data_IF_819519294865
#
_entry.id   IF_819519294865
#
_cell.length_a   1.000
_cell.length_b   1.000
_cell.length_c   1.000
_cell.angle_alpha   90.00
_cell.angle_beta   90.00
_cell.angle_gamma   90.00
#
_symmetry.space_group_name_H-M   'P 1'
#
loop_
_entity.id
_entity.type
_entity.pdbx_description
1 polymer ?
#
# COMPACT_ATOMS: atom_id res chain seq x y z
N UNK A 1 66.82 29.92 -1.38
CA UNK A 1 68.16 29.83 -0.91
C UNK A 1 68.16 28.30 -0.05
N UNK A 2 68.82 27.61 -0.28
CA UNK A 2 69.44 26.21 0.16
C UNK A 2 68.64 25.44 0.74
N UNK A 3 68.84 24.24 -0.13
CA UNK A 3 69.25 22.66 0.52
C UNK A 3 70.19 22.58 1.03
N UNK A 4 70.84 21.89 1.83
CA UNK A 4 70.96 20.09 1.29
C UNK A 4 71.25 19.34 2.28
N UNK A 5 71.00 18.26 2.54
CA UNK A 5 71.71 16.23 2.62
C UNK A 5 72.00 16.39 3.92
N UNK A 6 72.16 14.93 4.45
CA UNK A 6 72.31 13.34 4.22
C UNK A 6 72.54 12.64 4.69
N UNK A 7 72.60 11.38 4.96
CA UNK A 7 72.97 10.39 4.96
C UNK A 7 73.03 8.93 5.75
N UNK A 8 73.52 8.02 5.51
CA UNK A 8 74.19 7.01 6.17
C UNK A 8 73.96 6.66 7.55
N UNK A 9 73.61 5.29 7.98
CA UNK A 9 73.69 4.14 6.60
C UNK A 9 73.95 2.65 8.01
N UNK A 10 73.93 1.52 7.19
CA UNK A 10 73.85 0.14 7.38
C UNK A 10 73.88 -0.95 8.84
N UNK A 11 73.62 -1.51 9.18
CA UNK A 11 74.53 -3.00 8.93
C UNK A 11 73.33 -4.05 9.47
N UNK A 12 72.97 -4.93 8.82
CA UNK A 12 72.86 -6.33 9.08
C UNK A 12 73.03 -7.26 10.46
N UNK A 13 72.17 -8.18 10.31
CA UNK A 13 71.71 -9.26 10.33
C UNK A 13 72.30 -10.10 11.41
N UNK A 14 71.80 -11.50 11.73
CA UNK A 14 70.78 -12.37 11.40
C UNK A 14 69.81 -13.14 12.14
N UNK A 15 69.07 -13.86 11.94
CA UNK A 15 67.93 -15.16 12.25
C UNK A 15 67.42 -15.91 13.42
N UNK A 16 66.30 -15.55 14.03
CA UNK A 16 65.76 -16.94 14.52
C UNK A 16 64.64 -17.14 14.05
N UNK A 17 64.38 -18.43 13.01
CA UNK A 17 63.31 -19.00 12.59
C UNK A 17 62.11 -19.50 13.37
N UNK A 18 60.98 -19.19 13.87
CA UNK A 18 59.82 -20.01 14.63
C UNK A 18 58.87 -20.11 13.50
N UNK A 19 58.75 -21.77 13.21
CA UNK A 19 57.81 -21.44 12.44
C UNK A 19 56.64 -21.79 13.09
N UNK A 20 55.61 -20.86 13.30
CA UNK A 20 53.66 -21.27 13.64
C UNK A 20 53.14 -21.60 12.40
N UNK A 21 53.28 -22.60 12.02
CA UNK A 21 52.27 -23.28 11.67
C UNK A 21 50.45 -23.11 11.88
N UNK A 22 50.30 -21.51 11.19
CA UNK A 22 48.83 -21.27 11.24
C UNK A 22 47.71 -22.20 10.46
N UNK A 23 46.76 -22.76 11.19
CA UNK A 23 45.55 -23.72 10.78
C UNK A 23 45.26 -22.41 10.17
N UNK A 24 44.68 -22.19 8.67
CA UNK A 24 44.01 -21.36 8.78
C UNK A 24 41.94 -21.87 8.46
N UNK A 25 41.57 -21.73 9.00
CA UNK A 25 40.12 -22.47 9.26
C UNK A 25 39.21 -21.68 8.37
N UNK A 26 39.41 -22.17 6.87
CA UNK A 26 38.13 -21.85 6.02
C UNK A 26 36.92 -22.02 6.53
N UNK A 27 36.09 -20.80 6.99
CA UNK A 27 34.53 -21.13 7.35
C UNK A 27 33.95 -21.12 5.75
N UNK A 28 33.55 -22.55 4.95
CA UNK A 28 32.60 -22.22 3.79
C UNK A 28 31.42 -22.13 4.15
N UNK A 29 30.92 -20.24 4.20
CA UNK A 29 29.84 -20.35 4.01
C UNK A 29 28.66 -20.88 3.22
N UNK A 30 28.53 -21.43 3.38
CA UNK A 30 27.07 -22.55 2.33
C UNK A 30 26.39 -21.59 2.12
N UNK A 31 25.91 -20.15 1.29
CA UNK A 31 25.03 -19.63 1.13
C UNK A 31 24.10 -20.87 0.59
N UNK A 32 22.84 -21.22 1.35
CA UNK A 32 21.90 -21.86 0.57
C UNK A 32 20.99 -20.87 -0.02
N UNK A 33 20.70 -20.78 -1.21
CA UNK A 33 19.84 -19.48 -1.53
C UNK A 33 18.15 -19.66 -1.16
N UNK A 34 17.59 -19.57 -0.47
CA UNK A 34 16.28 -19.39 -0.17
C UNK A 34 15.38 -19.66 -1.52
N UNK A 35 14.13 -20.52 -1.68
CA UNK A 35 13.41 -20.48 -3.27
C UNK A 35 12.75 -18.89 -3.16
N UNK A 36 12.97 -18.56 -3.98
CA UNK A 36 12.56 -17.26 -4.61
C UNK A 36 10.95 -17.89 -4.96
N UNK A 37 9.63 -17.37 -3.97
CA UNK A 37 8.65 -17.62 -4.17
C UNK A 37 8.32 -16.78 -5.60
N UNK A 38 8.15 -17.31 -6.97
CA UNK A 38 7.71 -16.67 -7.93
C UNK A 38 6.84 -16.44 -7.95
N UNK A 39 6.35 -15.00 -7.94
CA UNK A 39 5.05 -14.54 -8.02
C UNK A 39 4.08 -14.75 -9.27
N UNK A 40 2.73 -15.57 -8.72
CA UNK A 40 2.01 -16.47 -9.73
C UNK A 40 1.98 -15.52 -10.96
N UNK A 41 1.52 -16.03 -12.19
CA UNK A 41 1.47 -15.68 -13.27
C UNK A 41 -0.17 -14.83 -13.35
N UNK A 42 0.12 -13.62 -13.81
CA UNK A 42 -1.02 -12.42 -13.45
C UNK A 42 -2.39 -13.33 -13.55
N UNK A 43 -2.66 -14.48 -14.82
CA UNK A 43 -4.01 -14.59 -14.72
C UNK A 43 -4.50 -15.84 -13.45
N UNK A 44 -3.31 -15.98 -12.67
CA UNK A 44 -3.77 -17.15 -11.50
C UNK A 44 -4.19 -16.09 -10.51
N UNK A 45 -3.74 -15.46 -10.04
CA UNK A 45 -3.66 -14.42 -8.97
C UNK A 45 -5.36 -13.65 -9.52
N UNK A 46 -5.59 -13.41 -10.70
CA UNK A 46 -6.87 -12.74 -10.63
C UNK A 46 -8.21 -13.89 -10.68
N UNK A 47 -7.84 -15.14 -11.31
CA UNK A 47 -8.42 -16.31 -10.86
C UNK A 47 -9.12 -16.67 -9.35
N UNK A 48 -8.27 -15.81 -8.47
CA UNK A 48 -8.58 -16.36 -6.90
C UNK A 48 -9.79 -15.00 -6.36
N UNK A 49 -10.52 -14.32 -7.21
CA UNK A 49 -11.01 -13.55 -7.46
C UNK A 49 -12.69 -13.56 -7.55
N UNK A 50 -13.59 -13.64 -7.18
CA UNK A 50 -15.49 -13.65 -7.83
C UNK A 50 -15.54 -12.51 -8.68
N UNK A 51 -15.85 -12.62 -9.76
CA UNK A 51 -16.14 -11.31 -10.24
C UNK A 51 -17.91 -11.53 -10.01
N UNK A 52 -18.01 -10.40 -9.97
CA UNK A 52 -19.57 -9.21 -9.92
C UNK A 52 -19.64 -8.35 -10.50
N UNK A 53 -20.76 -7.52 -10.44
CA UNK A 53 -21.59 -6.46 -10.95
C UNK A 53 -22.51 -6.09 -10.19
N UNK A 54 -22.59 -4.63 -10.14
CA UNK A 54 -23.59 -3.68 -9.26
C UNK A 54 -24.00 -3.08 -10.12
N UNK A 55 -25.38 -2.75 -10.04
CA UNK A 55 -26.46 -1.84 -10.53
C UNK A 55 -26.81 -0.86 -9.43
N UNK A 56 -26.63 0.49 -9.44
CA UNK A 56 -27.48 0.81 -8.79
C UNK A 56 -28.50 1.66 -8.66
N UNK A 57 -29.61 1.85 -8.01
CA UNK A 57 -30.73 2.39 -8.02
C UNK A 57 -31.22 3.39 -9.04
N UNK A 58 -30.07 4.67 -9.36
CA UNK A 58 -29.91 5.11 -10.41
C UNK A 58 -29.67 4.37 -11.63
N UNK A 59 -29.20 3.47 -11.66
CA UNK A 59 -29.27 3.19 -13.16
C UNK A 59 -28.02 3.15 -13.60
N UNK A 60 -26.65 3.26 -12.56
CA UNK A 60 -25.30 3.11 -13.02
C UNK A 60 -24.59 1.63 -12.20
N UNK A 61 -23.56 1.34 -13.22
CA UNK A 61 -22.84 0.16 -13.30
C UNK A 61 -21.60 0.37 -12.83
N UNK A 62 -21.57 -0.73 -12.20
CA UNK A 62 -19.88 -1.37 -11.77
C UNK A 62 -19.36 -2.33 -11.78
N UNK A 63 -18.51 -3.14 -12.43
CA UNK A 63 -17.87 -4.05 -12.05
C UNK A 63 -17.11 -4.26 -10.98
N UNK A 64 -16.63 -5.30 -10.64
CA UNK A 64 -15.82 -5.52 -9.34
C UNK A 64 -15.23 -7.15 -9.45
N UNK A 65 -14.31 -6.75 -8.34
CA UNK A 65 -13.62 -8.66 -7.93
C UNK A 65 -13.83 -8.51 -6.83
N UNK A 66 -13.81 -9.59 -6.13
CA UNK A 66 -14.32 -10.48 -4.60
C UNK A 66 -13.22 -11.60 -4.53
N UNK A 67 -12.30 -10.99 -3.66
CA UNK A 67 -11.65 -12.00 -2.74
C UNK A 67 -12.19 -12.67 -1.18
N UNK A 68 -12.61 -13.89 -1.42
CA UNK A 68 -12.84 -14.06 -0.31
C UNK A 68 -12.09 -15.44 0.26
N UNK A 69 -11.82 -14.68 2.04
CA UNK A 69 -10.68 -15.42 2.16
C UNK A 69 -10.75 -17.20 2.30
N UNK A 70 -9.51 -18.10 1.97
CA UNK A 70 -10.18 -19.25 1.62
C UNK A 70 -10.61 -20.37 3.30
N UNK A 71 -10.02 -19.67 4.44
CA UNK A 71 -11.15 -20.07 5.44
C UNK A 71 -12.36 -19.46 5.72
N UNK A 72 -13.02 -18.88 4.84
CA UNK A 72 -14.38 -18.13 5.80
C UNK A 72 -14.90 -19.07 6.32
N UNK A 73 -15.23 -17.96 7.54
CA UNK A 73 -16.30 -19.20 8.67
C UNK A 73 -17.58 -17.69 8.66
N UNK A 74 -18.56 -18.01 8.07
CA UNK A 74 -19.37 -17.42 8.84
C UNK A 74 -20.21 -17.33 10.11
N UNK A 75 -19.26 -17.66 10.74
CA UNK A 75 -19.33 -17.38 12.35
C UNK A 75 -19.05 -16.61 12.68
N UNK A 76 -17.89 -16.07 12.42
CA UNK A 76 -16.70 -15.40 12.56
C UNK A 76 -16.66 -13.83 11.96
N UNK A 77 -16.50 -12.82 12.62
CA UNK A 77 -16.49 -11.43 11.88
C UNK A 77 -14.88 -11.17 10.84
N UNK A 78 -15.28 -10.83 10.12
CA UNK A 78 -13.82 -10.79 8.81
C UNK A 78 -13.25 -9.58 8.38
N UNK A 79 -11.95 -8.87 8.56
CA UNK A 79 -11.61 -7.57 7.99
C UNK A 79 -11.93 -7.59 6.43
N UNK A 80 -11.98 -6.28 6.25
CA UNK A 80 -12.64 -6.18 4.73
C UNK A 80 -11.77 -4.65 3.66
N UNK A 81 -10.86 -5.39 3.35
CA UNK A 81 -9.99 -4.07 2.43
C UNK A 81 -10.69 -3.52 1.27
N UNK A 82 -11.04 -2.57 0.56
CA UNK A 82 -10.97 -1.26 -0.04
C UNK A 82 -10.15 -1.40 -1.57
N UNK A 83 -9.39 -2.20 -2.28
CA UNK A 83 -8.42 -1.49 -3.22
C UNK A 83 -9.32 -0.93 -4.32
N UNK A 84 -8.36 0.39 -4.04
CA UNK A 84 -8.48 1.35 -5.28
C UNK A 84 -7.35 1.53 -6.26
N UNK A 85 -7.76 0.85 -7.80
CA UNK A 85 -6.81 0.82 -8.59
C UNK A 85 -5.65 1.98 -8.79
N UNK A 86 -4.90 1.94 -9.86
CA UNK A 86 -4.55 3.23 -10.09
C UNK A 86 -5.31 3.58 -12.15
N UNK A 87 -4.73 4.74 -12.46
CA UNK A 87 -4.81 4.82 -14.19
C UNK A 87 -5.32 3.78 -14.93
N UNK A 88 -4.00 2.89 -15.03
CA UNK A 88 -3.93 1.50 -15.61
C UNK A 88 -4.92 0.84 -15.48
N UNK A 89 -6.16 0.86 -14.35
CA UNK A 89 -7.04 -0.53 -13.97
C UNK A 89 -8.28 0.27 -14.18
N UNK A 90 -8.19 1.38 -15.29
CA UNK A 90 -9.36 1.55 -16.09
C UNK A 90 -10.16 0.45 -16.39
N UNK A 91 -11.57 0.43 -16.88
CA UNK A 91 -12.18 -0.32 -17.79
C UNK A 91 -13.27 -0.99 -17.55
N UNK A 92 -13.56 -1.67 -18.34
CA UNK A 92 -15.08 -2.90 -17.91
C UNK A 92 -14.59 -4.43 -18.17
N UNK A 93 -13.84 -4.85 -18.49
CA UNK A 93 -13.02 -6.04 -18.34
C UNK A 93 -12.96 -6.79 -17.20
N UNK A 94 -13.46 -6.15 -15.97
CA UNK A 94 -13.31 -6.72 -14.58
C UNK A 94 -11.87 -7.59 -14.81
N UNK A 95 -10.59 -7.08 -15.17
CA UNK A 95 -9.51 -8.08 -15.29
C UNK A 95 -8.30 -6.65 -14.42
N UNK A 96 -8.73 -5.27 -16.01
CA UNK A 96 -7.37 -4.75 -15.66
C UNK A 96 -6.98 -4.32 -14.09
N UNK A 97 -8.23 -3.54 -13.28
CA UNK A 97 -7.95 -3.44 -11.89
C UNK A 97 -7.53 -4.29 -11.15
N UNK A 98 -7.03 -5.60 -11.21
CA UNK A 98 -5.76 -6.47 -10.89
C UNK A 98 -4.71 -7.00 -11.74
N UNK A 99 -4.52 -6.29 -12.63
CA UNK A 99 -3.43 -6.58 -13.43
C UNK A 99 -2.22 -5.51 -13.92
N UNK A 100 -1.15 -5.97 -14.25
CA UNK A 100 -0.12 -5.39 -14.61
C UNK A 100 0.20 -4.30 -12.99
N UNK A 101 0.54 -2.97 -12.99
CA UNK A 101 1.07 -2.05 -11.90
C UNK A 101 -0.10 -1.83 -10.88
N UNK A 102 -1.31 -2.69 -11.03
CA UNK A 102 -2.32 -2.92 -10.14
C UNK A 102 -2.33 -4.10 -9.26
N UNK A 103 -1.06 -4.92 -9.82
CA UNK A 103 -1.32 -6.53 -9.27
C UNK A 103 -0.71 -6.91 -7.50
N UNK A 104 0.24 -5.77 -7.47
CA UNK A 104 1.25 -5.20 -6.47
C UNK A 104 0.16 -5.23 -5.06
N UNK A 105 -0.59 -4.35 -5.62
CA UNK A 105 -1.36 -3.96 -4.09
C UNK A 105 -2.70 -4.80 -4.04
N UNK A 106 -3.12 -5.31 -5.01
CA UNK A 106 -4.37 -6.20 -5.26
C UNK A 106 -3.93 -7.82 -4.80
N UNK A 107 -2.87 -8.26 -4.70
CA UNK A 107 -2.20 -9.03 -4.57
C UNK A 107 -1.32 -9.35 -3.38
N UNK A 108 -0.69 -8.16 -2.78
CA UNK A 108 -0.12 -8.34 -1.35
C UNK A 108 -1.07 -8.51 -0.48
N UNK A 109 -2.53 -8.18 -0.56
CA UNK A 109 -3.59 -8.72 1.06
C UNK A 109 -3.62 -10.07 1.21
N UNK A 110 -3.77 -10.54 -0.12
CA UNK A 110 -4.51 -12.02 -0.61
C UNK A 110 -2.95 -13.31 -0.65
N UNK A 111 -2.28 -12.90 -0.46
CA UNK A 111 -0.57 -13.76 0.08
C UNK A 111 -1.31 -14.77 1.25
N UNK A 112 -0.91 -16.20 1.07
CA UNK A 112 -0.70 -16.95 2.21
C UNK A 112 -0.40 -16.52 3.30
N UNK A 113 0.74 -15.75 3.52
CA UNK A 113 1.42 -15.23 4.75
C UNK A 113 -0.05 -13.84 5.38
N UNK A 114 -0.14 -13.19 4.59
CA UNK A 114 -1.63 -12.46 5.19
C UNK A 114 -2.71 -12.95 4.89
N UNK A 115 -3.48 -13.29 4.62
CA UNK A 115 -4.30 -14.45 4.83
C UNK A 115 -4.49 -15.45 6.31
N UNK A 116 -2.92 -16.21 6.45
CA UNK A 116 -2.91 -16.77 7.45
C UNK A 116 -3.28 -15.99 8.65
N UNK A 117 -2.78 -14.67 8.67
CA UNK A 117 -2.72 -13.52 9.90
C UNK A 117 -4.22 -12.97 10.36
N UNK A 118 -4.86 -12.62 8.81
CA UNK A 118 -5.71 -11.27 9.30
C UNK A 118 -6.92 -11.99 8.09
N UNK A 119 -6.95 -13.42 7.78
CA UNK A 119 -8.36 -13.78 6.96
C UNK A 119 -9.34 -12.73 6.28
N UNK A 120 -8.43 -11.71 5.44
CA UNK A 120 -9.00 -10.17 4.98
C UNK A 120 -9.87 -10.26 3.65
N UNK A 121 -11.01 -10.08 3.45
CA UNK A 121 -11.62 -9.88 1.98
C UNK A 121 -11.18 -8.83 1.44
N UNK A 122 -11.17 -8.65 0.41
CA UNK A 122 -10.84 -7.57 -0.57
C UNK A 122 -11.89 -7.66 -1.77
N UNK A 123 -11.70 -6.30 -1.98
CA UNK A 123 -12.77 -5.71 -2.72
C UNK A 123 -12.15 -4.83 -3.53
N UNK A 124 -12.23 -5.17 -5.24
CA UNK A 124 -11.74 -4.02 -6.07
C UNK A 124 -12.84 -4.06 -6.97
N UNK A 125 -12.62 -2.74 -7.02
CA UNK A 125 -14.35 -2.42 -8.05
C UNK A 125 -13.67 -1.54 -9.47
N UNK A 126 -14.17 -1.53 -10.40
CA UNK A 126 -13.26 -1.01 -11.47
C UNK A 126 -13.82 0.15 -12.18
N UNK A 127 -13.37 1.25 -12.05
CA UNK A 127 -13.54 2.39 -12.84
C UNK A 127 -13.65 2.43 -14.59
N UNK A 128 -14.66 2.80 -14.99
CA UNK A 128 -14.72 3.01 -16.83
C UNK A 128 -13.69 4.04 -17.02
N UNK A 129 -13.52 3.53 -18.32
CA UNK A 129 -11.82 4.40 -19.03
C UNK A 129 -12.13 5.65 -18.58
N UNK A 130 -13.08 6.65 -18.88
CA UNK A 130 -13.85 8.00 -19.03
C UNK A 130 -13.76 8.70 -17.32
N UNK A 131 -13.54 7.61 -16.27
CA UNK A 131 -13.55 8.59 -14.97
C UNK A 131 -12.50 8.02 -14.15
N UNK A 132 -13.24 8.74 -13.04
CA UNK A 132 -11.89 8.50 -12.26
C UNK A 132 -12.07 8.43 -10.47
N UNK A 133 -11.80 7.74 -9.66
CA UNK A 133 -12.48 8.26 -8.22
C UNK A 133 -12.66 9.11 -7.63
N UNK A 134 -11.85 10.26 -7.87
CA UNK A 134 -12.29 11.55 -7.34
C UNK A 134 -12.03 12.33 -8.62
N UNK A 135 -12.73 13.98 -8.34
CA UNK A 135 -12.58 14.58 -9.32
C UNK A 135 -12.28 15.85 -8.74
N UNK A 136 -11.43 16.28 -8.76
CA UNK A 136 -10.90 17.53 -8.40
C UNK A 136 -12.19 19.10 -8.57
N UNK A 137 -12.35 19.48 -7.17
CA UNK A 137 -12.94 20.32 -7.14
C UNK A 137 -14.73 20.29 -7.45
N UNK A 138 -14.77 18.77 -6.91
CA UNK A 138 -16.69 18.48 -7.08
C UNK A 138 -17.04 18.56 -5.74
N UNK A 139 -18.05 19.36 -5.31
CA UNK A 139 -18.21 19.47 -4.10
C UNK A 139 -19.72 18.05 -3.90
N UNK A 140 -20.44 17.52 -4.96
CA UNK A 140 -20.88 16.44 -5.23
C UNK A 140 -19.59 15.13 -5.40
N UNK A 141 -19.62 14.39 -4.37
CA UNK A 141 -19.14 12.99 -4.34
C UNK A 141 -19.27 12.44 -5.78
N UNK A 142 -18.03 11.90 -6.32
CA UNK A 142 -17.70 10.94 -7.33
C UNK A 142 -18.62 9.63 -7.60
N UNK A 143 -19.43 9.81 -8.88
CA UNK A 143 -20.01 8.57 -9.01
C UNK A 143 -19.53 7.54 -8.69
N UNK A 144 -18.11 7.64 -9.03
CA UNK A 144 -17.49 6.12 -8.83
C UNK A 144 -17.11 5.36 -7.49
N UNK A 145 -16.78 5.83 -6.62
CA UNK A 145 -16.84 6.22 -5.18
C UNK A 145 -17.78 5.98 -4.57
N UNK A 146 -18.58 6.34 -4.70
CA UNK A 146 -19.59 6.21 -4.68
C UNK A 146 -20.54 4.39 -4.50
N UNK A 147 -19.98 4.38 -5.78
CA UNK A 147 -20.61 3.26 -6.01
C UNK A 147 -19.69 1.65 -5.36
N UNK A 148 -18.63 2.00 -5.41
CA UNK A 148 -17.62 1.36 -4.67
C UNK A 148 -18.27 0.98 -3.11
N UNK A 149 -18.51 2.37 -2.74
CA UNK A 149 -19.08 2.53 -1.24
C UNK A 149 -20.28 1.52 -1.00
N UNK A 150 -21.32 2.01 -2.37
CA UNK A 150 -22.37 0.78 -2.32
C UNK A 150 -22.54 -0.35 -2.46
N UNK A 151 -21.09 -1.07 -3.33
CA UNK A 151 -20.51 -2.43 -3.30
C UNK A 151 -20.20 -2.73 -2.03
N UNK A 152 -19.67 -2.34 -1.52
CA UNK A 152 -19.31 -2.49 -0.40
C UNK A 152 -20.34 -2.51 0.67
N UNK A 153 -21.35 -2.05 0.82
CA UNK A 153 -22.86 -2.21 1.99
C UNK A 153 -23.03 -3.43 1.29
N UNK A 154 -22.98 -3.88 -0.12
CA UNK A 154 -23.99 -5.24 -0.76
C UNK A 154 -23.01 -6.25 -0.34
N UNK A 155 -21.28 -6.16 -0.10
CA UNK A 155 -20.98 -7.43 0.53
C UNK A 155 -21.01 -7.60 1.97
N UNK A 156 -21.08 -6.61 2.72
CA UNK A 156 -21.30 -6.74 4.12
C UNK A 156 -23.16 -7.39 4.77
N UNK A 157 -24.14 -7.15 3.47
CA UNK A 157 -24.94 -8.09 3.78
C UNK A 157 -25.21 -9.36 3.40
N UNK A 158 -23.84 -9.86 2.57
CA UNK A 158 -23.64 -11.34 1.86
C UNK A 158 -22.87 -11.84 3.06
N UNK A 159 -21.74 -11.08 3.64
CA UNK A 159 -20.98 -12.11 4.33
C UNK A 159 -20.33 -11.38 5.27
N UNK A 160 -20.10 -12.34 6.49
CA UNK A 160 -19.65 -11.72 7.95
C UNK A 160 -18.82 -10.77 8.40
N UNK A 161 -18.74 -9.47 7.51
CA UNK A 161 -17.78 -8.37 7.79
C UNK A 161 -17.83 -8.04 9.28
N UNK A 162 -16.17 -8.00 9.52
CA UNK A 162 -15.97 -6.59 10.24
C UNK A 162 -16.38 -5.42 10.18
N UNK A 163 -17.72 -4.93 10.45
CA UNK A 163 -17.29 -3.05 10.53
C UNK A 163 -16.45 -1.82 11.03
N UNK A 164 -15.88 -2.74 12.23
CA UNK A 164 -15.10 -2.35 12.83
C UNK A 164 -13.25 -2.17 11.85
N UNK A 165 -13.22 -3.21 11.16
CA UNK A 165 -12.32 -3.46 10.65
C UNK A 165 -12.07 -3.53 8.69
N UNK A 166 -12.99 -2.09 8.60
CA UNK A 166 -12.76 -1.83 7.06
C UNK A 166 -12.04 -0.67 6.75
N UNK A 167 -11.08 -0.90 5.61
CA UNK A 167 -9.79 -0.28 5.33
C UNK A 167 -10.29 0.13 4.11
N UNK A 168 -9.15 1.31 3.52
CA UNK A 168 -9.35 1.88 2.14
C UNK A 168 -7.26 1.63 1.85
N UNK A 169 -7.46 1.07 0.53
CA UNK A 169 -6.12 1.29 0.02
C UNK A 169 -6.17 1.73 -1.12
N UNK A 170 -5.52 2.56 -1.84
CA UNK A 170 -5.16 2.75 -3.48
C UNK A 170 -3.87 3.77 -3.65
N UNK A 171 -3.71 3.13 -4.74
CA UNK A 171 -2.43 3.41 -5.60
C UNK A 171 -2.82 4.92 -6.59
N UNK A 172 -1.83 5.44 -6.56
CA UNK A 172 -2.12 7.18 -7.67
C UNK A 172 -3.59 7.35 -7.77
N UNK A 173 -4.19 7.28 -9.14
CA UNK A 173 -5.92 7.53 -8.99
C UNK A 173 -6.81 7.19 -7.96
N UNK A 174 -6.23 5.80 -7.84
CA UNK A 174 -6.50 5.15 -6.27
C UNK A 174 -6.16 6.05 -5.01
N UNK A 175 -4.89 6.57 -5.08
CA UNK A 175 -4.57 6.74 -3.80
C UNK A 175 -5.15 8.54 -3.64
N UNK A 176 -5.53 9.00 -4.53
CA UNK A 176 -7.01 10.40 -4.60
C UNK A 176 -8.28 9.75 -4.35
N UNK A 177 -8.64 8.48 -4.92
CA UNK A 177 -10.07 7.81 -4.70
C UNK A 177 -10.27 7.79 -2.82
N UNK A 178 -9.14 7.37 -1.81
CA UNK A 178 -9.10 7.19 -0.96
C UNK A 178 -9.40 7.93 0.10
N UNK A 179 -8.69 9.23 -0.26
CA UNK A 179 -9.28 11.13 -0.16
C UNK A 179 -10.83 11.12 -0.01
N UNK A 180 -11.66 10.55 -1.11
CA UNK A 180 -13.00 11.08 -2.11
C UNK A 180 -13.47 9.79 -0.89
N UNK A 181 -12.72 8.74 -0.26
CA UNK A 181 -13.78 7.69 0.46
C UNK A 181 -13.80 7.87 1.47
N UNK A 182 -12.83 8.66 2.30
CA UNK A 182 -12.35 9.61 3.55
C UNK A 182 -13.41 10.46 3.91
N UNK A 183 -13.38 11.23 2.80
CA UNK A 183 -14.18 12.70 2.68
C UNK A 183 -15.66 12.69 3.00
N UNK A 184 -16.18 11.36 2.10
CA UNK A 184 -17.48 10.72 2.21
C UNK A 184 -18.20 10.40 3.55
N UNK A 185 -17.21 8.71 4.17
CA UNK A 185 -17.90 8.12 5.11
C UNK A 185 -16.44 7.72 6.06
N UNK A 186 -15.68 9.33 6.91
CA UNK A 186 -14.58 8.99 7.25
C UNK A 186 -14.34 8.20 8.98
N UNK A 187 -15.95 7.84 9.05
CA UNK A 187 -16.08 6.74 10.32
C UNK A 187 -16.32 5.41 9.88
N UNK A 188 -16.43 5.15 8.73
CA UNK A 188 -16.48 3.60 8.11
C UNK A 188 -15.04 3.40 8.11
N UNK A 189 -13.83 3.81 7.95
CA UNK A 189 -12.39 3.07 7.57
C UNK A 189 -11.52 3.52 8.98
N UNK A 190 -11.45 1.85 9.85
CA UNK A 190 -10.73 2.01 11.06
C UNK A 190 -9.38 2.50 10.64
N UNK A 191 -8.68 2.64 9.40
CA UNK A 191 -7.52 3.12 8.32
C UNK A 191 -7.29 2.78 7.27
N UNK A 192 -6.60 3.96 6.52
CA UNK A 192 -6.39 3.77 5.37
C UNK A 192 -4.62 4.24 4.31
N UNK A 193 -4.48 3.74 3.17
CA UNK A 193 -3.32 3.67 3.03
C UNK A 193 -3.35 4.42 1.56
N UNK A 194 -2.69 5.26 1.27
CA UNK A 194 -2.57 6.20 -0.32
C UNK A 194 -1.48 6.46 -0.61
N UNK A 195 -1.09 5.75 -1.87
CA UNK A 195 -0.21 5.74 -2.44
C UNK A 195 0.30 6.63 -3.65
N UNK A 196 1.14 7.84 -3.44
CA UNK A 196 1.30 8.92 -4.66
C UNK A 196 -0.33 9.32 -5.41
N UNK A 197 -0.78 9.55 -4.04
CA UNK A 197 -2.25 10.48 -4.47
C UNK A 197 -2.49 11.18 -3.07
N UNK A 198 -2.81 12.72 -3.60
CA UNK A 198 -3.69 13.49 -2.19
C UNK A 198 -5.30 13.85 -3.01
N UNK A 199 -5.64 14.44 -1.47
CA UNK A 199 -7.05 15.00 -1.52
C UNK A 199 -6.74 16.55 -1.83
N UNK A 200 -8.02 17.34 -1.71
CA UNK A 200 -8.47 18.52 -2.37
C UNK A 200 -8.75 18.81 -0.56
N UNK A 201 -8.41 20.55 -0.44
CA UNK A 201 -8.30 20.99 0.77
C UNK A 201 -9.86 20.86 1.59
N UNK A 202 -10.37 20.73 0.78
CA UNK A 202 -12.05 20.77 1.08
C UNK A 202 -12.08 19.37 1.92
N UNK A 203 -11.56 18.74 1.98
CA UNK A 203 -11.32 17.49 2.38
C UNK A 203 -10.96 17.30 4.27
N UNK A 204 -9.83 17.89 4.23
CA UNK A 204 -8.79 17.63 5.61
C UNK A 204 -9.82 17.90 6.87
N UNK A 205 -10.65 19.07 7.13
CA UNK A 205 -11.80 18.45 7.99
C UNK A 205 -12.04 16.91 8.30
N UNK A 206 -12.71 16.59 7.49
CA UNK A 206 -13.49 15.00 7.47
C UNK A 206 -12.43 14.19 7.50
N UNK A 207 -11.45 14.19 6.98
CA UNK A 207 -10.00 12.78 7.00
C UNK A 207 -9.03 13.05 7.92
N UNK A 208 -9.09 14.51 8.45
CA UNK A 208 -7.39 14.41 9.09
C UNK A 208 -7.56 13.44 10.52
N UNK A 209 -8.91 13.17 10.74
CA UNK A 209 -8.56 12.30 12.70
C UNK A 209 -8.84 10.67 11.80
N UNK A 210 -9.08 10.36 10.71
CA UNK A 210 -9.10 8.95 10.41
C UNK A 210 -7.07 8.57 9.91
N UNK A 211 -6.66 7.23 10.91
CA UNK A 211 -5.25 6.55 10.66
C UNK A 211 -4.92 6.69 8.94
N UNK A 212 -3.97 7.68 8.08
CA UNK A 212 -3.52 7.02 7.32
C UNK A 212 -2.06 6.68 7.03
N UNK A 213 -1.40 6.13 6.19
CA UNK A 213 -0.16 5.91 5.90
C UNK A 213 -0.22 6.55 4.27
N UNK A 214 0.70 7.74 4.24
CA UNK A 214 0.71 8.20 3.31
C UNK A 214 2.06 7.45 2.46
N UNK A 215 2.07 7.40 1.16
CA UNK A 215 3.31 6.76 0.66
C UNK A 215 3.24 7.90 -0.69
N UNK A 216 5.03 8.19 -1.10
CA UNK A 216 5.30 9.15 -2.26
C UNK A 216 6.88 9.03 -2.56
N UNK A 217 6.91 8.87 -3.97
CA UNK A 217 8.40 8.71 -4.69
C UNK A 217 8.79 9.92 -4.81
N UNK A 218 10.34 10.81 -3.94
CA UNK A 218 10.76 11.76 -4.10
C UNK A 218 10.78 12.47 -5.88
N UNK A 219 11.43 11.54 -6.76
CA UNK A 219 11.67 11.79 -7.88
C UNK A 219 9.92 11.52 -8.40
N UNK A 220 8.61 11.75 -8.46
CA UNK A 220 7.51 11.34 -9.26
C UNK A 220 7.04 12.42 -10.02
N UNK A 221 7.23 12.29 -11.38
CA UNK A 221 7.00 13.37 -12.30
C UNK A 221 5.12 13.49 -12.33
N UNK A 222 4.89 12.77 -11.85
CA UNK A 222 3.07 12.88 -12.11
C UNK A 222 2.63 13.35 -11.21
N UNK A 223 2.82 13.41 -10.13
CA UNK A 223 2.54 13.44 -8.81
C UNK A 223 3.53 14.12 -7.88
N UNK A 224 3.55 15.63 -8.12
CA UNK A 224 4.72 16.10 -7.36
C UNK A 224 5.00 15.60 -5.80
N UNK A 225 5.96 15.27 -5.13
CA UNK A 225 6.67 14.98 -3.93
C UNK A 225 5.76 16.59 -2.84
N UNK A 226 6.29 17.43 -3.41
CA UNK A 226 5.76 18.45 -2.88
C UNK A 226 4.28 19.00 -2.56
N UNK A 227 3.65 18.31 -3.13
CA UNK A 227 1.79 18.51 -3.15
C UNK A 227 1.53 17.37 -2.45
N UNK A 228 2.39 16.11 -1.77
CA UNK A 228 2.45 15.27 -0.43
C UNK A 228 2.57 15.43 0.70
N UNK A 229 4.00 16.44 0.54
CA UNK A 229 4.32 17.34 1.90
C UNK A 229 3.66 18.23 2.15
N UNK A 230 3.11 19.29 1.12
CA UNK A 230 1.99 20.28 1.38
C UNK A 230 0.57 19.53 2.18
N UNK A 231 -0.14 18.48 1.39
CA UNK A 231 -1.33 17.68 1.78
C UNK A 231 -1.00 16.94 3.88
N UNK A 232 0.01 16.78 3.71
CA UNK A 232 0.83 15.93 5.33
C UNK A 232 0.57 16.89 6.42
N UNK A 233 1.22 18.25 5.46
CA UNK A 233 1.30 19.55 6.35
C UNK A 233 -0.12 20.01 6.98
N UNK A 234 -0.55 20.15 6.06
CA UNK A 234 -2.59 20.16 6.47
C UNK A 234 -2.85 19.66 7.10
N UNK A 235 -2.90 18.04 6.48
CA UNK A 235 -3.41 17.32 7.93
C UNK A 235 -3.15 17.21 9.46
N UNK A 236 -1.50 17.68 9.57
CA UNK A 236 -1.21 18.00 10.97
C UNK A 236 -1.80 18.92 11.65
N UNK A 237 -2.12 19.88 10.96
CA UNK A 237 -2.24 21.46 10.89
C UNK A 237 -3.68 21.31 11.73
N UNK A 238 -4.50 20.33 10.95
CA UNK A 238 -6.14 19.69 11.15
C UNK A 238 -5.91 18.77 12.52
N UNK A 239 -4.94 18.74 13.22
CA UNK A 239 -5.20 17.53 14.11
C UNK A 239 -4.86 16.81 14.20
N UNK A 240 -4.44 15.93 12.74
CA UNK A 240 -4.62 14.66 12.34
C UNK A 240 -3.31 14.51 12.55
N UNK A 241 -2.40 12.81 12.70
CA UNK A 241 -1.39 12.32 13.40
C UNK A 241 -1.08 11.57 11.91
N UNK A 242 -0.54 11.62 10.71
CA UNK A 242 -0.45 10.64 9.57
C UNK A 242 0.88 10.20 9.47
N UNK A 243 1.05 9.12 9.59
CA UNK A 243 2.14 8.31 8.87
C UNK A 243 2.55 9.07 7.50
N UNK A 244 3.59 9.33 7.39
CA UNK A 244 4.34 9.54 6.24
C UNK A 244 5.61 9.12 5.74
N UNK A 245 6.28 7.98 4.44
CA UNK A 245 7.14 7.43 4.07
C UNK A 245 7.21 8.36 2.36
N UNK A 246 8.77 8.56 2.38
CA UNK A 246 9.09 9.34 1.06
C UNK A 246 10.23 8.27 0.70
N UNK A 247 10.10 7.89 -0.40
CA UNK A 247 11.01 6.99 -0.87
C UNK A 247 12.15 7.83 -1.77
N UNK A 248 13.13 7.89 -1.52
CA UNK A 248 14.51 8.84 -2.36
C UNK A 248 14.40 8.02 -3.84
N UNK A 249 15.05 8.54 -4.74
CA UNK A 249 15.10 8.33 -6.18
C UNK A 249 14.09 7.05 -6.30
N UNK A 250 12.80 7.25 -5.94
CA UNK A 250 11.73 6.43 -6.75
C UNK A 250 10.89 7.71 -7.06
N UNK A 251 10.30 7.20 -8.33
CA UNK A 251 9.54 7.69 -9.49
C UNK A 251 7.59 7.37 -8.83
N UNK A 252 7.21 7.67 -10.33
CA UNK A 252 5.36 7.04 -9.86
C UNK A 252 4.90 5.99 -9.30
N UNK A 253 5.61 4.86 -9.62
CA UNK A 253 5.78 3.63 -9.29
C UNK A 253 6.21 3.21 -7.89
N UNK A 254 5.61 3.81 -6.48
CA UNK A 254 6.07 3.41 -5.64
C UNK A 254 5.89 2.34 -4.86
N UNK A 255 4.75 1.73 -5.28
CA UNK A 255 3.87 0.38 -4.91
C UNK A 255 4.85 -0.50 -5.11
N UNK A 256 5.78 -0.45 -6.06
CA UNK A 256 6.80 -1.99 -6.35
C UNK A 256 7.88 -1.77 -5.52
N UNK A 257 7.64 -1.13 -4.00
CA UNK A 257 8.70 -0.71 -2.76
C UNK A 257 7.61 -0.84 -1.38
N UNK A 258 6.45 -0.23 -1.73
CA UNK A 258 5.68 -0.32 -0.60
C UNK A 258 5.29 -1.52 -0.45
N UNK A 259 4.55 -2.21 -0.47
CA UNK A 259 4.24 -3.63 -0.30
C UNK A 259 5.19 -4.57 -0.12
N UNK A 260 6.60 -3.96 0.06
CA UNK A 260 7.53 -4.78 1.22
C UNK A 260 8.35 -4.10 2.08
N UNK A 261 7.32 -3.16 2.60
CA UNK A 261 6.98 -2.37 3.86
C UNK A 261 7.27 -3.20 5.04
N UNK A 262 8.30 -3.31 5.68
CA UNK A 262 7.83 -3.78 7.08
C UNK A 262 6.92 -3.42 7.66
N UNK A 263 6.22 -4.04 8.38
CA UNK A 263 4.76 -3.88 8.96
C UNK A 263 3.83 -3.20 8.43
N UNK A 264 3.68 -3.03 7.29
CA UNK A 264 2.65 -2.38 6.29
C UNK A 264 1.56 -3.09 7.29
N UNK A 265 1.03 -4.73 6.25
CA UNK A 265 -0.26 -4.99 7.09
C UNK A 265 -0.76 -5.08 8.49
N UNK A 266 0.63 -5.18 9.35
CA UNK A 266 0.09 -5.18 10.64
C UNK A 266 -0.24 -3.94 11.15
N UNK A 267 0.25 -2.98 10.82
CA UNK A 267 -0.01 -1.05 11.07
C UNK A 267 -1.40 -1.11 10.18
N UNK A 268 -1.94 -1.64 9.17
CA UNK A 268 -3.22 -1.51 8.67
C UNK A 268 -3.92 -1.93 9.60
N UNK A 269 -4.13 -3.15 9.72
CA UNK A 269 -5.14 -4.46 10.72
C UNK A 269 -5.05 -3.91 12.57
N UNK A 270 -3.65 -3.48 12.84
CA UNK A 270 -4.22 -3.15 13.93
C UNK A 270 -5.11 -2.36 14.35
N UNK A 271 -5.66 -1.22 13.74
CA UNK A 271 -7.20 -0.32 13.76
C UNK A 271 -8.09 -0.51 13.92
N UNK A 272 -8.96 -0.24 14.92
CA UNK A 272 -10.47 -0.55 14.44
C UNK A 272 -11.13 0.96 14.73
N UNK A 273 -12.40 0.87 13.89
CA UNK A 273 -13.07 2.07 13.64
C UNK A 273 -13.63 2.42 14.92
N UNK A 274 -14.27 3.67 15.40
CA UNK A 274 -14.73 3.68 17.02
C UNK A 274 -13.93 3.54 18.18
N UNK A 275 -12.09 3.40 17.97
CA UNK A 275 -11.47 3.08 18.96
C UNK A 275 -11.18 4.65 19.49
N UNK A 276 -11.41 5.74 18.78
CA UNK A 276 -11.13 6.82 18.69
C UNK A 276 -12.02 7.47 20.31
N UNK A 277 -12.54 7.23 20.38
CA UNK A 277 -13.85 7.81 21.43
C UNK A 277 -13.97 7.36 22.43
N UNK A 278 -12.29 6.52 22.82
CA UNK A 278 -12.79 5.56 24.10
C UNK A 278 -11.14 6.39 24.65
N UNK A 279 -10.43 7.03 23.97
CA UNK A 279 -9.00 7.51 24.60
C UNK A 279 -9.09 9.28 24.47
N UNK A 280 -10.18 9.83 24.44
CA UNK A 280 -10.46 11.05 25.42
C UNK A 280 -11.84 10.88 26.79
#
# INVERSE_FOLDING_TARGET
MRTPRSLFGLMLDPAHSFTRRGFVFVILLLSFPLPAHAAPAPHAAVARFIAGSYRSPSGEAMVYRLFVPPDYDAAKKHPIVLWLHGAAGRGSDNFSQLSGGNSAGSHFWTTPENQAQYHAFVLAPQVDVTKGWARPHANTPPVAIRLALEILDTIEKQYSIDRAREYVVGQSMGGEGVWAALSIAPERFAAAIALCGYGDAYMIPRVAKVPVWIFQGEEDPLVPVTRAREWVAELRKAGGTPNYSEYPSIGHNVWDVVFSEPGLAEWLFSHQSGETDRQQ
#
